data_IF_238274745392
#
_entry.id   IF_238274745392
#
_cell.length_a   1.000
_cell.length_b   1.000
_cell.length_c   1.000
_cell.angle_alpha   90.00
_cell.angle_beta   90.00
_cell.angle_gamma   90.00
#
_symmetry.space_group_name_H-M   'P 1'
#
loop_
_entity.id
_entity.type
_entity.pdbx_description
1 polymer ?
#
# COMPACT_ATOMS: atom_id res chain seq x y z
N UNK A 1 1.97 -19.31 20.26
CA UNK A 1 2.16 -20.63 19.64
C UNK A 1 2.06 -21.31 20.94
N UNK A 2 1.59 -21.67 22.34
CA UNK A 2 1.30 -22.81 23.72
C UNK A 2 -0.42 -22.51 23.45
N UNK A 3 -1.24 -22.13 23.19
CA UNK A 3 -2.74 -21.31 23.42
C UNK A 3 -3.54 -21.93 22.52
N UNK A 4 -3.33 -22.57 21.21
CA UNK A 4 -4.35 -23.27 20.96
C UNK A 4 -5.07 -22.40 20.36
N UNK A 5 -4.79 -21.23 20.15
CA UNK A 5 -5.62 -20.23 19.23
C UNK A 5 -6.43 -20.00 19.99
N UNK A 6 -6.24 -19.97 21.33
CA UNK A 6 -7.87 -19.41 22.18
C UNK A 6 -7.39 -18.73 23.38
N UNK A 7 -8.53 -17.83 23.83
CA UNK A 7 -8.40 -16.72 24.55
C UNK A 7 -7.88 -17.14 26.00
N UNK A 8 -7.11 -17.00 26.84
CA UNK A 8 -7.34 -17.60 28.38
C UNK A 8 -8.45 -17.71 29.00
N UNK A 9 -9.26 -16.55 28.65
CA UNK A 9 -10.10 -15.94 29.83
C UNK A 9 -11.96 -16.26 29.08
N UNK A 10 -11.22 -16.50 27.79
CA UNK A 10 -12.95 -16.60 27.30
C UNK A 10 -13.22 -17.58 26.27
N UNK A 11 -12.00 -18.64 25.92
CA UNK A 11 -11.83 -19.75 25.32
C UNK A 11 -12.81 -19.27 23.82
N UNK A 12 -12.95 -18.10 23.04
CA UNK A 12 -12.98 -17.41 21.92
C UNK A 12 -11.82 -17.72 21.08
N UNK A 13 -11.98 -18.72 19.72
CA UNK A 13 -11.10 -18.76 19.21
C UNK A 13 -10.35 -17.70 18.24
N UNK A 14 -8.96 -17.29 18.10
CA UNK A 14 -8.42 -16.51 18.09
C UNK A 14 -7.84 -16.28 16.28
N UNK A 15 -8.55 -15.62 15.46
CA UNK A 15 -8.13 -15.59 14.10
C UNK A 15 -6.46 -15.82 13.63
N UNK A 16 -6.39 -16.58 12.65
CA UNK A 16 -4.64 -16.73 12.12
C UNK A 16 -3.62 -15.92 12.05
N UNK A 17 -4.75 -15.05 11.21
CA UNK A 17 -4.46 -13.32 10.89
C UNK A 17 -3.78 -12.57 11.64
N UNK A 18 -4.09 -12.59 13.22
CA UNK A 18 -3.67 -12.12 14.22
C UNK A 18 -1.93 -12.44 14.25
N UNK A 19 -1.80 -13.59 14.09
CA UNK A 19 -0.53 -13.97 14.17
C UNK A 19 0.22 -13.79 12.50
N UNK A 20 -0.19 -13.52 11.76
CA UNK A 20 0.36 -13.37 10.07
C UNK A 20 1.01 -11.89 10.58
N UNK A 21 -0.16 -11.06 10.85
CA UNK A 21 0.22 -9.61 11.34
C UNK A 21 1.14 -9.29 11.99
N UNK A 22 1.65 -9.78 13.11
CA UNK A 22 2.78 -10.11 14.28
C UNK A 22 3.80 -10.14 13.33
N UNK A 23 3.40 -11.21 12.68
CA UNK A 23 4.91 -11.81 12.26
C UNK A 23 5.28 -10.92 10.80
N UNK A 24 4.22 -10.13 10.09
CA UNK A 24 4.79 -9.58 9.57
C UNK A 24 5.62 -8.21 9.68
N UNK A 25 4.80 -7.68 10.69
CA UNK A 25 4.92 -6.18 11.39
C UNK A 25 6.59 -6.75 12.00
N UNK A 26 6.62 -7.82 12.82
CA UNK A 26 8.22 -7.65 13.87
C UNK A 26 8.80 -7.94 12.41
N UNK A 27 9.30 -9.07 11.71
CA UNK A 27 10.01 -9.24 10.31
C UNK A 27 10.39 -8.03 9.39
N UNK A 28 8.97 -6.89 9.32
CA UNK A 28 9.10 -5.74 8.86
C UNK A 28 10.00 -4.79 9.17
N UNK A 29 9.74 -4.75 11.00
CA UNK A 29 10.73 -4.19 11.68
C UNK A 29 12.33 -4.17 12.05
N UNK A 30 12.42 -5.55 11.79
CA UNK A 30 13.68 -5.51 12.36
C UNK A 30 14.50 -5.54 11.11
N UNK A 31 13.92 -5.95 9.66
CA UNK A 31 14.17 -5.06 8.24
C UNK A 31 15.16 -3.97 7.99
N UNK A 32 13.92 -2.95 8.39
CA UNK A 32 14.08 -1.68 8.42
C UNK A 32 15.29 -0.98 9.06
N UNK A 33 15.01 -1.63 10.40
CA UNK A 33 16.55 -1.31 11.35
C UNK A 33 17.49 -1.89 11.51
N UNK A 34 17.82 -3.27 10.64
CA UNK A 34 18.55 -3.97 10.35
C UNK A 34 19.43 -2.95 8.48
N UNK A 35 18.73 -2.30 8.08
CA UNK A 35 19.01 -1.65 6.70
C UNK A 35 19.73 -0.12 7.38
N UNK A 36 18.66 0.75 8.51
CA UNK A 36 18.78 1.68 8.56
C UNK A 36 19.53 2.56 9.66
N UNK A 37 19.32 1.20 10.74
CA UNK A 37 19.62 1.68 11.99
C UNK A 37 19.30 2.58 12.64
N UNK A 38 19.45 2.97 13.51
CA UNK A 38 18.45 3.84 14.34
C UNK A 38 18.69 5.55 14.00
N UNK A 39 17.68 5.59 13.18
CA UNK A 39 17.67 6.93 12.40
C UNK A 39 16.20 7.84 12.15
N UNK A 40 16.40 8.93 12.15
CA UNK A 40 14.50 9.49 11.74
C UNK A 40 13.77 8.79 10.11
N UNK A 41 15.25 8.39 9.80
CA UNK A 41 14.42 7.48 8.57
C UNK A 41 13.73 6.13 8.58
N UNK A 42 14.64 5.72 9.98
CA UNK A 42 14.24 4.07 10.42
C UNK A 42 12.63 4.27 10.88
N UNK A 43 12.32 5.57 11.61
CA UNK A 43 10.83 6.08 12.05
C UNK A 43 10.00 6.16 11.39
N UNK A 44 10.25 7.13 10.49
CA UNK A 44 9.50 7.60 9.41
C UNK A 44 8.90 6.29 8.69
N UNK A 45 10.12 4.99 8.20
CA UNK A 45 9.54 3.89 6.99
C UNK A 45 8.91 2.85 8.01
N UNK A 46 8.98 2.56 9.34
CA UNK A 46 8.18 2.23 10.30
C UNK A 46 6.53 2.57 10.31
N UNK A 47 6.56 3.70 10.33
CA UNK A 47 5.25 4.70 10.43
C UNK A 47 4.41 4.36 8.95
N UNK A 48 5.40 4.34 7.89
CA UNK A 48 4.81 3.99 6.45
C UNK A 48 4.10 2.51 6.57
N UNK A 49 5.22 1.91 7.23
CA UNK A 49 4.72 0.27 7.00
C UNK A 49 3.60 -0.15 7.76
N UNK A 50 2.89 0.99 8.69
CA UNK A 50 2.59 0.20 9.73
C UNK A 50 1.33 0.89 8.97
N UNK A 51 0.93 1.94 8.71
CA UNK A 51 -0.11 1.94 7.66
C UNK A 51 -0.86 1.08 6.26
N UNK A 52 0.28 0.79 5.64
CA UNK A 52 0.76 -0.12 4.63
C UNK A 52 -0.02 -1.42 5.05
N UNK A 53 0.65 -1.84 5.89
CA UNK A 53 -0.01 -3.60 6.84
C UNK A 53 -1.25 -3.24 7.30
N UNK A 54 -1.86 -2.57 7.88
CA UNK A 54 -3.40 -1.89 8.07
C UNK A 54 -4.12 -1.91 7.07
N UNK A 55 -3.90 -0.71 5.99
CA UNK A 55 -5.29 -1.00 4.69
C UNK A 55 -4.64 -2.21 3.59
N UNK A 56 -3.36 -2.81 3.55
CA UNK A 56 -3.24 -4.27 3.12
C UNK A 56 -4.66 -4.88 4.07
N UNK A 57 -4.27 -5.29 5.13
CA UNK A 57 -5.82 -6.04 5.90
C UNK A 57 -7.27 -5.74 5.76
N UNK A 58 -7.54 -4.50 5.60
CA UNK A 58 -8.53 -3.77 5.81
C UNK A 58 -9.28 -4.12 4.28
N UNK A 59 -8.06 -3.86 2.89
CA UNK A 59 -8.61 -4.10 1.77
C UNK A 59 -8.86 -5.42 1.14
N UNK A 60 -8.34 -6.43 1.73
CA UNK A 60 -8.31 -7.83 1.64
C UNK A 60 -9.40 -8.63 2.23
N UNK A 61 -10.06 -7.95 2.84
CA UNK A 61 -11.36 -8.34 4.30
C UNK A 61 -12.66 -7.67 3.29
N UNK A 62 -12.37 -6.32 3.43
CA UNK A 62 -13.64 -5.11 2.80
C UNK A 62 -13.79 -4.83 1.49
N UNK A 63 -12.86 -4.65 0.88
CA UNK A 63 -12.30 -4.63 -0.58
C UNK A 63 -12.45 -2.43 -0.74
N UNK A 64 -11.82 -1.78 0.57
CA UNK A 64 -12.33 -0.77 0.90
C UNK A 64 -10.99 0.12 1.58
N UNK A 65 -10.34 0.87 0.53
CA UNK A 65 -8.83 1.83 1.25
C UNK A 65 -9.85 2.82 2.41
N UNK A 66 -9.55 3.04 3.72
CA UNK A 66 -10.47 3.92 4.38
C UNK A 66 -9.87 5.07 3.93
N UNK A 67 -10.32 6.51 4.07
CA UNK A 67 -9.99 7.79 3.92
C UNK A 67 -9.34 8.28 5.35
N UNK A 68 -9.14 7.75 6.56
CA UNK A 68 -8.73 8.13 7.94
C UNK A 68 -7.29 7.39 8.04
N UNK A 69 -7.34 6.72 6.48
CA UNK A 69 -5.53 5.97 6.51
C UNK A 69 -4.91 6.88 5.86
N UNK A 70 -5.62 6.96 4.43
CA UNK A 70 -4.48 7.61 3.34
C UNK A 70 -4.39 8.83 3.16
N UNK A 71 -5.73 9.43 4.08
CA UNK A 71 -5.07 11.46 4.36
C UNK A 71 -3.87 11.58 5.27
N UNK A 72 -3.74 10.79 6.28
CA UNK A 72 -2.73 11.38 7.24
C UNK A 72 -1.40 10.25 6.74
N UNK A 73 -1.47 9.61 5.99
CA UNK A 73 -0.16 8.57 5.46
C UNK A 73 -0.26 9.63 3.89
N UNK A 74 -0.50 10.49 3.61
CA UNK A 74 -0.35 11.19 1.97
C UNK A 74 0.29 12.92 3.45
N UNK A 75 -0.60 13.69 4.30
CA UNK A 75 -0.11 14.45 5.23
C UNK A 75 1.43 14.03 5.25
N UNK A 76 1.66 12.93 6.00
CA UNK A 76 3.22 12.38 6.86
C UNK A 76 3.98 12.68 5.63
N UNK A 77 3.75 12.28 4.49
CA UNK A 77 4.37 12.06 3.41
C UNK A 77 4.65 13.44 2.84
N UNK A 78 4.21 14.18 2.69
CA UNK A 78 3.89 15.77 2.34
C UNK A 78 5.11 16.53 2.98
N UNK A 79 4.39 16.26 4.86
CA UNK A 79 5.29 17.42 5.42
C UNK A 79 6.82 16.79 5.55
N UNK A 80 7.06 15.19 5.38
CA UNK A 80 8.87 14.97 5.31
C UNK A 80 9.28 15.77 4.12
N UNK A 81 8.65 15.88 3.53
CA UNK A 81 9.20 16.31 2.17
C UNK A 81 10.25 18.00 2.30
N UNK A 82 9.80 18.40 3.23
CA UNK A 82 10.35 19.41 3.94
C UNK A 82 10.99 19.79 4.41
N UNK A 83 11.92 18.41 4.80
CA UNK A 83 13.19 18.35 5.49
C UNK A 83 14.12 17.80 5.03
N UNK A 84 14.94 17.91 3.58
CA UNK A 84 15.69 16.99 2.80
C UNK A 84 16.80 17.07 3.27
N UNK A 85 17.33 16.98 4.68
CA UNK A 85 18.30 16.83 5.10
C UNK A 85 17.85 15.39 6.25
N UNK A 86 16.99 14.44 5.74
CA UNK A 86 17.01 13.07 6.00
C UNK A 86 17.94 12.64 5.69
N UNK A 87 18.67 12.21 6.37
CA UNK A 87 20.06 11.10 6.34
C UNK A 87 20.54 9.80 5.20
N UNK A 88 18.55 9.96 4.18
CA UNK A 88 19.43 8.89 2.92
C UNK A 88 18.68 9.56 2.14
N UNK A 89 19.17 9.15 0.87
CA UNK A 89 18.92 9.54 -1.02
C UNK A 89 17.44 9.16 -1.10
N UNK A 90 16.61 8.07 -0.23
CA UNK A 90 15.71 7.11 -0.32
C UNK A 90 14.38 8.42 -0.58
N UNK A 91 14.32 9.52 0.40
CA UNK A 91 13.24 10.72 0.30
C UNK A 91 13.57 11.67 -0.95
N UNK A 92 12.77 11.86 -1.90
CA UNK A 92 12.67 12.92 -3.03
C UNK A 92 12.73 14.07 -2.10
N UNK A 93 13.07 15.17 -2.80
CA UNK A 93 12.68 16.84 -2.56
C UNK A 93 11.97 16.67 -2.49
N UNK A 94 11.33 18.02 -2.18
CA UNK A 94 10.12 18.81 -2.09
C UNK A 94 9.81 18.90 -3.47
N UNK A 95 9.81 19.36 -4.63
CA UNK A 95 8.95 19.13 -5.99
C UNK A 95 8.87 17.69 -6.77
N UNK A 96 10.06 16.69 -6.23
CA UNK A 96 9.77 15.20 -6.99
C UNK A 96 8.65 14.82 -5.65
N UNK A 97 8.40 15.21 -4.47
CA UNK A 97 7.45 14.37 -3.69
C UNK A 97 6.14 15.46 -4.45
N UNK A 98 5.87 16.30 -4.02
CA UNK A 98 4.96 17.37 -4.77
C UNK A 98 4.46 16.52 -6.25
N UNK A 99 4.87 16.62 -7.22
CA UNK A 99 4.84 16.21 -8.17
C UNK A 99 4.55 14.68 -8.59
N UNK A 100 5.13 14.10 -7.21
CA UNK A 100 4.94 12.15 -7.33
C UNK A 100 3.45 12.36 -6.93
N UNK A 101 3.01 13.39 -5.84
CA UNK A 101 1.61 12.75 -4.99
C UNK A 101 0.42 13.23 -6.08
N UNK A 102 1.14 14.39 -6.95
CA UNK A 102 -0.48 15.00 -7.53
C UNK A 102 -0.24 14.02 -9.04
N UNK A 103 0.97 13.74 -9.55
CA UNK A 103 0.85 12.48 -10.53
C UNK A 103 0.17 11.05 -10.20
N UNK A 104 0.57 10.80 -9.26
CA UNK A 104 -0.45 9.46 -8.55
C UNK A 104 -1.36 9.13 -8.03
N UNK A 105 -2.23 10.57 -8.02
CA UNK A 105 -3.77 10.90 -8.03
C UNK A 105 -4.34 11.09 -9.41
N UNK A 106 -3.83 11.95 -10.08
CA UNK A 106 -4.30 11.93 -11.58
C UNK A 106 -4.12 11.11 -12.64
N UNK A 107 -3.06 10.44 -12.28
CA UNK A 107 -3.24 8.77 -13.35
C UNK A 107 -3.95 7.97 -12.89
N UNK A 108 -4.48 7.82 -11.80
CA UNK A 108 -5.42 6.62 -11.41
C UNK A 108 -6.93 7.43 -11.52
N UNK A 109 -7.25 8.84 -11.19
CA UNK A 109 -8.00 9.53 -11.46
C UNK A 109 -8.39 9.64 -13.33
N UNK A 110 -7.99 9.82 -14.03
CA UNK A 110 -7.35 10.22 -15.26
C UNK A 110 -8.33 8.43 -15.90
N UNK A 111 -7.67 7.48 -15.05
CA UNK A 111 -8.00 5.68 -15.49
C UNK A 111 -9.58 5.55 -15.04
N UNK A 112 -9.91 5.84 -14.11
CA UNK A 112 -11.17 5.98 -13.55
C UNK A 112 -12.08 7.03 -14.29
N UNK A 113 -11.86 8.02 -14.32
CA UNK A 113 -12.91 8.68 -15.03
C UNK A 113 -13.29 7.79 -16.87
N UNK A 114 -12.34 7.71 -17.02
CA UNK A 114 -11.66 7.14 -18.97
C UNK A 114 -13.00 6.02 -18.90
N UNK A 115 -12.77 4.86 -17.73
CA UNK A 115 -13.24 3.86 -17.99
C UNK A 115 -14.66 4.09 -17.33
N UNK A 116 -15.01 4.82 -16.69
CA UNK A 116 -16.67 5.46 -16.03
C UNK A 116 -17.50 5.79 -17.53
N UNK A 117 -16.46 7.04 -18.50
CA UNK A 117 -17.01 7.60 -19.19
C UNK A 117 -17.55 6.56 -20.96
N UNK A 118 -16.28 5.41 -20.55
CA UNK A 118 -16.40 4.31 -21.71
C UNK A 118 -17.56 3.27 -21.35
N UNK A 119 -17.50 2.73 -20.45
CA UNK A 119 -18.06 1.52 -19.97
C UNK A 119 -19.52 1.88 -19.03
N UNK A 120 -19.94 3.10 -18.79
CA UNK A 120 -21.01 3.81 -17.91
C UNK A 120 -21.17 2.47 -16.50
N UNK A 121 -20.01 1.84 -15.86
CA UNK A 121 -19.56 1.32 -14.92
C UNK A 121 -18.32 1.91 -13.70
N UNK A 122 -18.43 1.90 -12.61
CA UNK A 122 -17.38 1.77 -11.74
C UNK A 122 -16.47 1.21 -11.49
N UNK A 123 -15.69 1.14 -12.44
CA UNK A 123 -14.60 -0.20 -12.14
C UNK A 123 -13.59 -0.54 -10.97
N UNK A 124 -13.25 1.18 -10.56
CA UNK A 124 -11.92 0.80 -9.83
C UNK A 124 -12.34 2.32 -8.89
N UNK A 125 -12.24 2.13 -7.36
CA UNK A 125 -12.63 3.11 -6.13
C UNK A 125 -11.43 3.96 -6.51
N UNK A 126 -11.99 5.07 -5.75
CA UNK A 126 -10.89 6.49 -5.96
C UNK A 126 -9.91 6.31 -4.50
N UNK A 127 -10.54 5.26 -3.74
CA UNK A 127 -9.34 5.10 -2.92
C UNK A 127 -7.83 4.54 -3.25
N UNK A 128 -7.61 3.66 -4.36
CA UNK A 128 -6.49 3.66 -5.22
C UNK A 128 -5.91 4.96 -5.42
N UNK A 129 -6.43 5.66 -6.27
CA UNK A 129 -6.02 7.00 -6.61
C UNK A 129 -5.30 7.70 -4.96
N UNK A 130 -6.05 7.75 -4.08
CA UNK A 130 -5.49 8.57 -3.17
C UNK A 130 -4.08 7.31 -2.46
N UNK A 131 -3.97 6.57 -2.38
CA UNK A 131 -3.24 5.54 -1.87
C UNK A 131 -1.82 5.94 -2.64
N UNK A 132 -1.89 5.77 -4.23
CA UNK A 132 -0.85 6.02 -5.00
C UNK A 132 -0.66 7.52 -4.85
N UNK A 133 -1.44 8.16 -4.71
CA UNK A 133 -0.83 9.33 -4.30
C UNK A 133 0.35 9.75 -3.05
N UNK A 134 -0.46 8.93 -1.88
CA UNK A 134 0.44 8.89 -0.62
C UNK A 134 1.66 8.24 -1.45
N UNK A 135 1.62 7.46 -2.12
CA UNK A 135 3.43 6.89 -2.36
C UNK A 135 4.02 7.68 -3.14
N UNK A 136 3.12 8.25 -4.07
CA UNK A 136 4.30 9.45 -5.14
C UNK A 136 4.19 10.39 -3.46
N UNK A 137 3.96 10.94 -2.86
CA UNK A 137 4.45 11.74 -1.69
C UNK A 137 5.80 11.34 -0.86
N UNK A 138 5.79 9.80 -0.86
CA UNK A 138 6.53 9.39 0.04
C UNK A 138 7.68 9.01 -0.75
N UNK A 139 7.76 9.07 -2.06
CA UNK A 139 8.92 8.53 -2.80
C UNK A 139 8.82 8.88 -4.18
N UNK A 140 8.47 9.60 -4.13
CA UNK A 140 8.37 10.74 -5.72
C UNK A 140 7.87 10.88 -6.83
N UNK A 141 8.32 10.88 -8.10
CA UNK A 141 7.11 10.76 -9.20
C UNK A 141 7.83 9.07 -9.79
N UNK A 142 9.04 8.94 -9.77
CA UNK A 142 9.88 7.79 -10.10
C UNK A 142 8.70 6.59 -9.85
N UNK A 143 8.53 6.74 -8.32
CA UNK A 143 7.68 5.75 -7.53
C UNK A 143 6.49 5.05 -8.65
N UNK A 144 5.98 6.20 -8.91
CA UNK A 144 4.40 5.92 -9.44
C UNK A 144 4.19 4.94 -10.73
N UNK A 145 5.05 5.30 -11.92
CA UNK A 145 5.19 4.13 -12.84
C UNK A 145 5.57 2.90 -12.49
N UNK A 146 6.54 2.85 -11.63
CA UNK A 146 7.07 1.31 -11.20
C UNK A 146 5.84 0.42 -10.13
N UNK A 147 5.44 1.07 -9.38
CA UNK A 147 4.24 0.77 -8.59
C UNK A 147 3.26 0.49 -10.09
N UNK A 148 2.70 0.81 -10.27
CA UNK A 148 1.66 0.89 -11.60
C UNK A 148 2.08 -0.42 -12.45
N UNK A 149 3.57 -0.72 -12.96
CA UNK A 149 3.79 -1.82 -13.53
C UNK A 149 4.49 -3.11 -12.90
N UNK A 150 4.65 -2.50 -11.30
CA UNK A 150 4.78 -4.18 -10.47
C UNK A 150 3.45 -4.66 -10.38
N UNK A 151 2.56 -3.72 -9.46
CA UNK A 151 0.57 -3.97 -9.52
C UNK A 151 -0.11 -5.01 -10.88
N UNK A 152 0.38 -4.44 -12.01
CA UNK A 152 -0.15 -4.63 -13.13
C UNK A 152 0.47 -6.21 -13.52
N UNK A 153 1.86 -6.17 -13.11
CA UNK A 153 2.35 -7.33 -13.13
C UNK A 153 2.28 -8.70 -12.35
N UNK A 154 1.91 -7.98 -11.14
CA UNK A 154 1.06 -9.04 -10.55
C UNK A 154 -0.28 -9.27 -10.61
N UNK A 155 -1.32 -8.58 -10.73
CA UNK A 155 -2.56 -8.63 -11.51
C UNK A 155 -2.48 -9.77 -12.48
N UNK A 156 -1.71 -9.66 -13.62
CA UNK A 156 -1.77 -10.71 -14.66
C UNK A 156 -1.15 -11.29 -14.53
N UNK A 157 0.00 -12.11 -13.19
CA UNK A 157 0.29 -13.57 -13.06
C UNK A 157 -1.37 -14.14 -12.11
N UNK A 158 -1.68 -13.11 -11.28
CA UNK A 158 -3.07 -13.56 -10.52
C UNK A 158 -4.30 -14.22 -11.14
N UNK A 159 -4.51 -13.23 -12.67
CA UNK A 159 -5.52 -14.05 -13.26
C UNK A 159 -5.26 -15.17 -14.75
N UNK A 160 -3.98 -15.01 -14.70
CA UNK A 160 -3.62 -16.05 -15.82
C UNK A 160 -4.08 -17.39 -15.45
N UNK A 161 -4.35 -18.39 -14.18
CA UNK A 161 -4.50 -19.33 -14.54
C UNK A 161 -6.30 -19.76 -14.25
N UNK A 162 -6.84 -18.65 -13.95
CA UNK A 162 -8.28 -18.26 -14.14
C UNK A 162 -8.59 -18.08 -15.58
N UNK A 163 -8.08 -17.94 -16.53
CA UNK A 163 -8.35 -17.29 -17.78
C UNK A 163 -8.19 -18.62 -18.59
N UNK A 164 -6.72 -19.34 -18.31
CA UNK A 164 -6.35 -20.45 -18.44
C UNK A 164 -7.34 -21.99 -18.79
N UNK A 165 -8.11 -21.50 -17.23
CA UNK A 165 -9.05 -22.56 -17.31
C UNK A 165 -10.57 -22.49 -17.65
N UNK A 166 -10.50 -21.14 -18.20
CA UNK A 166 -11.83 -20.58 -18.84
C UNK A 166 -12.05 -21.05 -20.20
N UNK A 167 -10.63 -21.05 -20.74
CA UNK A 167 -10.57 -21.80 -22.32
C UNK A 167 -10.63 -22.57 -22.39
N UNK A 168 -10.48 -24.02 -21.22
CA UNK A 168 -10.26 -25.21 -21.58
C UNK A 168 -11.91 -25.89 -21.44
N UNK A 169 -12.80 -24.79 -20.62
CA UNK A 169 -14.12 -25.29 -20.76
C UNK A 169 -15.07 -24.56 -21.79
N UNK A 170 -14.36 -23.83 -22.51
CA UNK A 170 -15.04 -23.55 -24.00
C UNK A 170 -14.64 -24.53 -25.12
N UNK A 171 -13.80 -25.14 -25.30
CA UNK A 171 -13.61 -26.12 -26.45
C UNK A 171 -13.87 -27.43 -25.68
#
# INVERSE_FOLDING_TARGET
>A
LFLQRKCRNCNYKISFQYFIVELLTAINFCLIYYIYGLSITTLLLIILSIFFIIIFFIDLKHFIIPNELTFPLMFIGFVKSFFPNLDIEIFPNFINSLVGGVLGYIVIWSIIFLYKKIKNKEGMGLGDAKLLSAIGFWFGWVSVPVIIFFSSLIALIYVSPTLINKSKNLS
#
